data_IF_123786368861
#
_entry.id   IF_123786368861
#
_cell.length_a   1.000
_cell.length_b   1.000
_cell.length_c   1.000
_cell.angle_alpha   90.00
_cell.angle_beta   90.00
_cell.angle_gamma   90.00
#
_symmetry.space_group_name_H-M   'P 1'
#
loop_
_entity.id
_entity.type
_entity.pdbx_description
1 polymer ?
#
# COMPACT_ATOMS: atom_id res chain seq x y z
N UNK A 1 11.95 5.51 -8.11
CA UNK A 1 11.51 5.79 -7.07
C UNK A 1 12.25 7.57 -7.04
N UNK A 2 11.87 8.48 -7.41
CA UNK A 2 12.40 9.70 -7.04
C UNK A 2 11.87 10.35 -5.97
N UNK A 3 10.54 10.64 -5.38
CA UNK A 3 10.11 10.97 -4.01
C UNK A 3 10.66 10.73 -2.82
N UNK A 4 10.67 11.19 -2.02
CA UNK A 4 11.37 10.78 -0.37
C UNK A 4 10.22 10.00 0.02
N UNK A 5 10.58 9.10 0.99
CA UNK A 5 9.86 7.88 1.32
C UNK A 5 8.40 9.00 2.05
N UNK A 6 8.34 9.63 3.27
CA UNK A 6 7.65 10.47 3.80
C UNK A 6 7.00 11.51 3.62
N UNK A 7 7.45 11.94 1.94
CA UNK A 7 6.31 12.86 1.26
C UNK A 7 6.10 12.42 0.12
N UNK A 8 5.33 13.42 -0.69
CA UNK A 8 5.14 13.41 -1.97
C UNK A 8 4.36 12.67 -2.52
N UNK A 9 3.75 11.91 -1.99
CA UNK A 9 3.10 10.75 -2.62
C UNK A 9 1.78 11.37 -3.09
N UNK A 10 1.10 10.57 -4.26
CA UNK A 10 -0.15 11.21 -5.14
C UNK A 10 -1.51 10.89 -3.79
N UNK A 11 -1.27 9.86 -3.65
CA UNK A 11 -2.95 9.26 -2.77
C UNK A 11 -2.07 8.25 -1.87
N UNK A 12 -3.03 8.11 -0.55
CA UNK A 12 -2.27 7.16 0.44
C UNK A 12 -4.18 6.53 0.60
N UNK A 13 -3.79 5.44 0.14
CA UNK A 13 -4.74 4.49 -0.33
C UNK A 13 -5.40 3.24 1.02
N UNK A 14 -4.07 3.59 2.18
CA UNK A 14 -4.40 2.49 3.16
C UNK A 14 -3.34 2.57 4.33
N UNK A 15 -3.30 1.78 5.14
CA UNK A 15 -2.33 1.71 6.12
C UNK A 15 -2.08 -0.02 6.72
N UNK A 16 -0.26 0.03 7.72
CA UNK A 16 -0.20 -1.20 7.88
C UNK A 16 -0.15 -0.80 9.24
N UNK A 17 0.06 -1.56 10.38
CA UNK A 17 0.30 -1.14 11.51
C UNK A 17 0.87 -2.92 12.18
N UNK A 18 1.91 -3.42 12.06
CA UNK A 18 2.61 -4.09 12.84
C UNK A 18 2.88 -4.21 14.52
N UNK A 19 2.68 -3.34 15.41
CA UNK A 19 3.15 -3.26 16.12
C UNK A 19 1.78 -3.76 17.14
N UNK A 20 0.80 -4.25 16.60
CA UNK A 20 -0.73 -4.27 17.13
C UNK A 20 -0.95 -5.89 16.84
N UNK A 21 -2.00 -6.67 18.02
CA UNK A 21 -1.60 -8.23 18.07
C UNK A 21 -2.92 -7.91 17.88
N UNK A 22 -4.12 -8.37 17.06
CA UNK A 22 -3.80 -8.92 15.93
C UNK A 22 -3.17 -7.58 14.59
N UNK A 23 -2.19 -7.87 13.77
CA UNK A 23 -1.97 -7.06 12.51
C UNK A 23 -3.19 -6.21 11.98
N UNK A 24 -3.14 -4.86 12.28
CA UNK A 24 -4.04 -3.99 11.31
C UNK A 24 -3.64 -3.76 9.77
N UNK A 25 -4.34 -4.34 9.28
CA UNK A 25 -3.82 -3.95 7.70
C UNK A 25 -5.49 -3.27 7.41
N UNK A 26 -5.40 -2.08 6.51
CA UNK A 26 -6.54 -1.18 6.07
C UNK A 26 -6.02 -0.72 5.13
N UNK A 27 -6.77 -1.28 3.67
CA UNK A 27 -6.56 -1.18 2.70
C UNK A 27 -7.91 -0.81 1.09
N UNK A 28 -7.88 -0.03 0.56
CA UNK A 28 -8.64 0.16 -0.16
C UNK A 28 -8.61 -0.65 -1.52
N UNK A 29 -9.52 -1.72 -1.74
CA UNK A 29 -8.96 -2.63 -2.94
C UNK A 29 -9.49 -2.19 -4.23
N UNK A 30 -10.48 -1.24 -4.31
CA UNK A 30 -10.57 -0.50 -5.24
C UNK A 30 -9.65 -0.04 -5.85
N UNK A 31 -9.37 1.14 -5.10
CA UNK A 31 -7.90 2.23 -5.67
C UNK A 31 -6.91 1.11 -5.82
N UNK A 32 -6.69 0.21 -4.86
CA UNK A 32 -5.47 -0.71 -5.23
C UNK A 32 -5.34 -1.61 -6.65
N UNK A 33 -6.50 -1.48 -7.17
CA UNK A 33 -6.82 -2.63 -8.11
C UNK A 33 -6.55 -1.38 -9.25
N UNK A 34 -7.58 -0.11 -8.91
CA UNK A 34 -6.70 0.98 -9.97
C UNK A 34 -5.75 1.40 -10.30
N UNK A 35 -5.53 1.59 -9.07
CA UNK A 35 -3.33 2.13 -9.21
C UNK A 35 -2.62 1.00 -10.07
N UNK A 36 -2.71 -0.44 -9.76
CA UNK A 36 -2.02 -1.35 -10.09
C UNK A 36 -2.60 -1.62 -11.78
N UNK A 37 -3.79 -1.15 -12.39
CA UNK A 37 -3.84 -1.13 -13.39
C UNK A 37 -3.68 -0.22 -14.65
N UNK A 38 -3.36 1.48 -13.76
CA UNK A 38 -2.75 2.05 -14.74
C UNK A 38 -1.43 2.31 -14.01
N UNK A 39 -0.54 0.98 -13.97
CA UNK A 39 1.34 0.55 -14.11
C UNK A 39 1.64 1.07 -12.64
N UNK A 40 1.04 1.02 -11.38
CA UNK A 40 1.78 1.01 -10.07
C UNK A 40 2.30 -0.21 -9.88
N UNK A 41 3.87 -0.28 -9.42
CA UNK A 41 4.55 -1.03 -8.85
C UNK A 41 4.63 -1.11 -7.23
N UNK A 42 4.13 -2.23 -6.78
CA UNK A 42 3.71 -2.60 -5.55
C UNK A 42 5.45 -3.35 -4.94
N UNK A 43 6.09 -2.69 -3.80
CA UNK A 43 7.06 -3.22 -3.27
C UNK A 43 7.01 -4.67 -2.35
N UNK A 44 7.89 -5.66 -2.47
CA UNK A 44 7.07 -6.99 -1.96
C UNK A 44 6.86 -7.21 -0.93
N UNK A 45 6.74 -5.71 -0.08
CA UNK A 45 6.21 -6.05 1.25
C UNK A 45 4.41 -5.97 1.27
N UNK A 46 4.39 -4.81 0.60
CA UNK A 46 2.79 -4.68 -0.17
C UNK A 46 2.14 -5.70 -0.60
N UNK A 47 2.63 -6.63 -1.53
CA UNK A 47 2.43 -7.41 -2.76
C UNK A 47 1.98 -8.66 -1.41
N UNK A 48 2.90 -8.63 -0.24
CA UNK A 48 2.68 -10.06 0.49
C UNK A 48 1.80 -10.09 1.52
N UNK A 49 1.44 -8.90 2.13
CA UNK A 49 0.44 -7.93 2.72
C UNK A 49 -0.98 -8.25 1.94
N UNK A 50 -1.12 -7.74 0.86
CA UNK A 50 -2.72 -7.74 -0.24
C UNK A 50 -2.30 -8.89 -0.52
N UNK A 51 -1.98 -10.19 -0.75
CA UNK A 51 -1.93 -11.41 -1.57
C UNK A 51 -2.62 -12.37 -0.31
N UNK A 52 -3.20 -11.76 0.82
CA UNK A 52 -3.38 -12.62 1.62
C UNK A 52 -4.90 -12.68 1.22
#
# INVERSE_FOLDING_TARGET
SRKRRDGGWIESIGYYNPMVEPEVIKVDAERLAYWKSVGAKLSDKVASITSK
#
